data_IF_143219644264
#
_entry.id   IF_143219644264
#
_cell.length_a   1.000
_cell.length_b   1.000
_cell.length_c   1.000
_cell.angle_alpha   90.00
_cell.angle_beta   90.00
_cell.angle_gamma   90.00
#
_symmetry.space_group_name_H-M   'P 1'
#
loop_
_entity.id
_entity.type
_entity.pdbx_description
1 polymer ?
#
# COMPACT_ATOMS: atom_id res chain seq x y z
N UNK A 1 -1.33 -10.60 17.23
CA UNK A 1 -0.75 -9.90 16.12
C UNK A 1 -0.22 -10.90 14.55
N UNK A 2 -0.93 -10.48 13.73
CA UNK A 2 -0.46 -11.30 12.51
C UNK A 2 0.62 -10.35 11.73
N UNK A 3 1.96 -10.79 11.79
CA UNK A 3 3.51 -9.98 11.18
C UNK A 3 2.74 -10.40 9.43
N UNK A 4 3.03 -8.89 9.35
CA UNK A 4 3.02 -8.66 7.76
C UNK A 4 4.63 -7.88 7.41
N UNK A 5 4.98 -8.67 6.11
CA UNK A 5 6.29 -8.22 5.54
C UNK A 5 5.51 -7.25 4.27
N UNK A 6 6.22 -6.21 4.76
CA UNK A 6 5.53 -4.92 3.12
C UNK A 6 6.57 -4.52 2.59
N UNK A 7 6.80 -4.76 1.11
CA UNK A 7 7.58 -3.99 0.06
C UNK A 7 7.34 -2.86 -0.44
N UNK A 8 7.94 -1.49 -0.80
CA UNK A 8 7.30 -0.47 -1.59
C UNK A 8 8.49 -0.25 -2.10
N UNK A 9 8.35 -0.31 -3.62
CA UNK A 9 8.99 0.34 -4.70
C UNK A 9 8.48 1.70 -4.86
N UNK A 10 9.86 2.27 -5.80
CA UNK A 10 8.91 3.83 -6.83
C UNK A 10 8.69 3.33 -7.73
N UNK A 11 7.42 3.03 -8.71
CA UNK A 11 7.03 2.77 -9.67
C UNK A 11 7.23 3.96 -10.66
N UNK A 12 7.80 3.98 -11.91
CA UNK A 12 7.82 4.95 -13.03
C UNK A 12 7.07 4.94 -14.62
N UNK A 13 6.90 3.36 -14.44
CA UNK A 13 5.87 3.11 -15.92
C UNK A 13 4.75 2.10 -14.47
N UNK A 14 3.69 2.34 -14.47
CA UNK A 14 2.53 1.51 -13.98
C UNK A 14 1.85 0.55 -14.72
N UNK A 15 1.95 0.34 -16.15
CA UNK A 15 1.45 -0.38 -17.00
C UNK A 15 2.36 -1.81 -17.20
N UNK A 16 4.23 -1.28 -17.34
CA UNK A 16 5.05 -2.27 -17.05
C UNK A 16 4.90 -3.29 -15.86
N UNK A 17 4.80 -2.39 -14.58
CA UNK A 17 4.89 -2.38 -13.50
C UNK A 17 3.61 -4.08 -13.21
N UNK A 18 2.17 -3.74 -13.50
CA UNK A 18 1.41 -4.64 -13.46
C UNK A 18 1.27 -5.80 -14.60
N UNK A 19 2.10 -5.69 -15.69
CA UNK A 19 2.13 -6.53 -16.44
C UNK A 19 3.19 -7.30 -15.70
N UNK A 20 4.34 -6.47 -15.26
CA UNK A 20 5.27 -7.79 -14.58
C UNK A 20 4.79 -8.66 -13.06
N UNK A 21 3.67 -7.98 -12.27
CA UNK A 21 3.53 -8.28 -10.94
C UNK A 21 2.54 -9.31 -11.47
N UNK A 22 1.73 -9.41 -12.73
CA UNK A 22 0.93 -10.70 -13.21
C UNK A 22 1.64 -12.08 -13.52
N UNK A 23 2.92 -11.47 -14.62
CA UNK A 23 3.82 -12.16 -15.14
C UNK A 23 4.25 -13.29 -13.88
N UNK A 24 4.71 -12.22 -12.61
CA UNK A 24 5.40 -13.36 -11.46
C UNK A 24 4.00 -14.07 -10.39
N UNK A 25 3.11 -13.35 -10.87
CA UNK A 25 1.86 -13.81 -9.51
C UNK A 25 0.71 -14.41 -10.15
N UNK A 26 0.64 -14.23 -11.15
CA UNK A 26 -0.64 -14.74 -12.43
C UNK A 26 -2.01 -14.11 -11.32
N UNK A 27 -1.40 -12.05 -10.81
CA UNK A 27 -2.65 -11.84 -9.86
C UNK A 27 -2.47 -10.17 -10.38
N UNK A 28 -3.48 -9.72 -10.63
CA UNK A 28 -3.06 -8.24 -9.97
C UNK A 28 -3.11 -7.66 -8.51
N UNK A 29 -3.46 -8.65 -7.59
CA UNK A 29 -3.43 -8.52 -6.54
C UNK A 29 -4.77 -7.95 -5.99
N UNK A 30 -5.03 -6.56 -4.98
CA UNK A 30 -6.20 -6.21 -4.67
C UNK A 30 -6.56 -4.84 -4.71
N UNK A 31 -7.21 -4.05 -4.93
CA UNK A 31 -6.69 -2.45 -5.00
C UNK A 31 -7.30 -1.96 -4.03
N UNK A 32 -6.95 -0.73 -3.15
CA UNK A 32 -8.00 -0.28 -2.00
C UNK A 32 -7.68 0.86 -1.98
N UNK A 33 -8.93 1.75 -1.28
CA UNK A 33 -8.33 3.31 -1.04
C UNK A 33 -8.26 3.47 0.14
N UNK A 34 -6.77 4.18 0.00
CA UNK A 34 -6.37 4.35 1.91
C UNK A 34 -6.06 5.96 1.69
N UNK A 35 -7.61 5.96 3.31
CA UNK A 35 -6.88 7.52 3.74
C UNK A 35 -6.25 7.16 5.16
N UNK A 36 -5.04 8.27 4.97
CA UNK A 36 -4.27 8.56 6.31
C UNK A 36 -4.33 9.42 6.91
N UNK A 37 -5.12 9.94 7.78
CA UNK A 37 -5.24 11.21 8.65
C UNK A 37 -3.90 11.03 9.59
N UNK A 38 -3.00 12.40 9.70
CA UNK A 38 -1.67 12.50 10.68
C UNK A 38 -2.12 13.18 11.63
N UNK A 39 -1.84 13.36 12.97
CA UNK A 39 -2.06 13.46 14.21
C UNK A 39 -0.51 13.96 15.10
N UNK A 40 -0.17 15.36 14.64
CA UNK A 40 0.80 15.87 15.61
C UNK A 40 0.72 15.48 17.30
N UNK A 41 1.44 14.85 17.81
CA UNK A 41 0.99 14.61 18.95
C UNK A 41 2.98 14.85 20.13
N UNK A 42 2.53 15.26 21.23
CA UNK A 42 3.65 16.17 22.46
C UNK A 42 5.52 14.78 21.45
N UNK A 43 4.92 13.73 21.39
CA UNK A 43 6.47 13.12 20.97
C UNK A 43 6.19 12.72 19.40
N UNK A 44 5.79 12.78 18.80
CA UNK A 44 5.81 12.41 17.37
C UNK A 44 4.87 12.82 16.39
N UNK A 45 4.40 11.61 15.52
CA UNK A 45 3.44 11.84 14.62
C UNK A 45 2.36 10.16 14.73
N UNK A 46 1.00 10.61 15.19
CA UNK A 46 0.30 9.25 15.41
C UNK A 46 0.00 9.36 14.03
N UNK A 47 -0.36 8.08 13.31
CA UNK A 47 -1.13 7.97 11.77
C UNK A 47 -2.16 7.08 12.06
N UNK A 48 -3.11 7.57 11.67
CA UNK A 48 -4.54 6.84 11.89
C UNK A 48 -4.51 6.93 9.98
N UNK A 49 -5.05 4.77 9.62
CA UNK A 49 -5.32 4.32 8.77
C UNK A 49 -6.20 3.61 8.44
N UNK A 50 -7.09 4.32 7.24
CA UNK A 50 -8.53 3.73 7.21
C UNK A 50 -8.24 3.09 5.70
N UNK A 51 -8.59 1.78 5.76
CA UNK A 51 -8.42 0.76 4.28
C UNK A 51 -9.84 0.80 3.99
N UNK A 52 -10.73 1.62 2.87
CA UNK A 52 -11.45 1.11 2.15
C UNK A 52 -11.58 0.18 0.91
N UNK A 53 -12.08 -1.14 1.23
CA UNK A 53 -12.10 -2.04 -0.02
C UNK A 53 -12.66 -1.16 -1.56
N UNK A 54 -12.09 -1.38 -2.49
CA UNK A 54 -12.72 -1.00 -3.48
C UNK A 54 -13.84 -2.44 -4.43
#
# INVERSE_FOLDING_TARGET
MRQSIVLKARVNDIEQAENAIFDLTESLGTFFVQEDVYFNVPNGNLKLRIMHPN
#
